data_IF_390370311015
#
_entry.id   IF_390370311015
#
_cell.length_a   1.000
_cell.length_b   1.000
_cell.length_c   1.000
_cell.angle_alpha   90.00
_cell.angle_beta   90.00
_cell.angle_gamma   90.00
#
_symmetry.space_group_name_H-M   'P 1'
#
loop_
_entity.id
_entity.type
_entity.pdbx_description
1 polymer ?
#
# COMPACT_ATOMS: atom_id res chain seq x y z
N UNK A 1 3.37 -23.27 20.48
CA UNK A 1 3.58 -22.90 19.05
C UNK A 1 3.29 -21.67 18.56
N UNK A 2 4.04 -21.03 17.60
CA UNK A 2 3.81 -19.67 17.40
C UNK A 2 3.04 -19.57 15.79
N UNK A 3 2.01 -18.60 16.20
CA UNK A 3 0.99 -19.14 15.13
C UNK A 3 1.18 -17.49 14.51
N UNK A 4 2.28 -18.16 12.74
CA UNK A 4 2.30 -17.13 11.72
C UNK A 4 1.35 -17.08 11.22
N UNK A 5 0.88 -15.99 10.95
CA UNK A 5 -0.25 -15.47 10.24
C UNK A 5 0.14 -15.53 8.78
N UNK A 6 -0.73 -16.37 7.87
CA UNK A 6 -0.28 -17.03 6.84
C UNK A 6 0.09 -15.41 5.90
N UNK A 7 1.37 -15.49 4.99
CA UNK A 7 1.74 -14.67 3.91
C UNK A 7 0.90 -14.61 3.06
N UNK A 8 0.54 -13.24 2.63
CA UNK A 8 -0.64 -13.07 1.88
C UNK A 8 -0.01 -12.94 0.38
N UNK A 9 -0.26 -13.86 -0.77
CA UNK A 9 0.24 -13.84 -2.04
C UNK A 9 -0.39 -12.73 -2.54
N UNK A 10 0.69 -12.56 -3.94
CA UNK A 10 -0.07 -11.48 -4.64
C UNK A 10 -1.19 -11.62 -5.57
N UNK A 11 -1.24 -12.64 -5.72
CA UNK A 11 -2.89 -13.67 -6.29
C UNK A 11 -4.16 -12.80 -5.51
N UNK A 12 -3.62 -13.22 -3.85
CA UNK A 12 -4.74 -12.68 -3.47
C UNK A 12 -5.09 -11.21 -3.03
N UNK A 13 -3.37 -11.15 -3.12
CA UNK A 13 -4.00 -9.34 -2.89
C UNK A 13 -4.56 -8.62 -3.74
N UNK A 14 -4.30 -9.31 -5.35
CA UNK A 14 -4.97 -8.72 -6.56
C UNK A 14 -6.21 -8.65 -6.27
N UNK A 15 -6.93 -10.38 -6.35
CA UNK A 15 -8.27 -10.19 -6.36
C UNK A 15 -8.79 -9.41 -4.91
N UNK A 16 -8.43 -9.66 -3.53
CA UNK A 16 -8.98 -8.62 -2.69
C UNK A 16 -9.36 -7.31 -3.20
N UNK A 17 -8.39 -6.33 -4.64
CA UNK A 17 -8.44 -5.42 -4.95
C UNK A 17 -9.72 -5.07 -5.91
N UNK A 18 -9.15 -6.33 -6.88
CA UNK A 18 -10.21 -5.72 -7.32
C UNK A 18 -11.78 -6.27 -6.93
N UNK A 19 -11.98 -7.14 -5.98
CA UNK A 19 -13.25 -6.93 -5.33
C UNK A 19 -13.55 -5.90 -4.57
N UNK A 20 -12.39 -4.96 -3.94
CA UNK A 20 -13.22 -3.78 -3.21
C UNK A 20 -13.23 -2.55 -4.18
N UNK A 21 -12.06 -2.44 -4.81
CA UNK A 21 -12.25 -1.66 -6.12
C UNK A 21 -12.47 -1.99 -7.44
N UNK A 22 -13.59 -2.76 -7.88
CA UNK A 22 -13.58 -3.04 -9.42
C UNK A 22 -13.36 -2.38 -10.36
N UNK A 23 -13.39 -0.61 -10.11
CA UNK A 23 -12.89 0.21 -11.15
C UNK A 23 -11.19 0.48 -11.35
N UNK A 24 -10.62 -0.09 -10.27
CA UNK A 24 -9.30 0.34 -10.64
C UNK A 24 -8.80 -0.46 -11.86
N UNK A 25 -7.84 0.09 -12.32
CA UNK A 25 -6.64 -0.12 -13.28
C UNK A 25 -5.95 -1.83 -12.89
N UNK A 26 -6.15 -2.56 -14.08
CA UNK A 26 -5.00 -3.44 -14.14
C UNK A 26 -4.03 -3.28 -13.71
N UNK A 27 -2.99 -2.46 -14.51
CA UNK A 27 -2.15 -2.02 -14.24
C UNK A 27 -1.83 -1.29 -12.17
N UNK A 28 -2.85 -0.95 -11.50
CA UNK A 28 -2.59 -0.07 -10.79
C UNK A 28 -2.72 -1.35 -9.55
N UNK A 29 -3.74 -1.99 -9.72
CA UNK A 29 -4.20 -3.63 -9.25
C UNK A 29 -2.52 -4.07 -8.78
N UNK A 30 -2.25 -4.09 -9.55
CA UNK A 30 -0.85 -5.17 -9.73
C UNK A 30 0.26 -4.32 -9.10
N UNK A 31 0.32 -3.17 -9.10
CA UNK A 31 1.23 -2.13 -8.23
C UNK A 31 0.99 -2.14 -6.97
N UNK A 32 -0.53 -2.02 -6.21
CA UNK A 32 -0.22 -1.77 -5.59
C UNK A 32 -0.34 -2.80 -4.70
N UNK A 33 -0.52 -4.27 -5.16
CA UNK A 33 -0.38 -5.42 -4.35
C UNK A 33 1.31 -5.92 -4.49
N UNK A 34 2.01 -5.73 -5.57
CA UNK A 34 3.59 -5.51 -5.50
C UNK A 34 3.84 -4.36 -4.04
N UNK A 35 3.41 -3.38 -3.97
CA UNK A 35 3.84 -2.44 -2.98
C UNK A 35 3.46 -2.77 -1.81
N UNK A 36 2.52 -3.64 -1.36
CA UNK A 36 2.46 -4.28 -0.25
C UNK A 36 3.11 -5.38 0.41
N UNK A 37 3.71 -5.93 -0.83
CA UNK A 37 4.83 -6.98 -0.70
C UNK A 37 5.81 -6.48 -0.48
N UNK A 38 6.12 -5.70 -0.78
CA UNK A 38 7.79 -4.86 -0.88
C UNK A 38 7.93 -4.23 0.47
N UNK A 39 6.50 -3.93 0.84
CA UNK A 39 6.62 -3.39 2.61
C UNK A 39 6.71 -4.89 3.49
N UNK A 40 5.96 -5.82 3.08
CA UNK A 40 6.05 -6.75 3.88
C UNK A 40 7.66 -7.65 3.94
N UNK A 41 8.18 -7.33 2.69
CA UNK A 41 9.75 -7.67 3.22
C UNK A 41 10.40 -6.80 3.66
N UNK A 42 10.30 -5.80 3.75
CA UNK A 42 10.78 -4.35 4.40
C UNK A 42 10.32 -4.83 6.52
N UNK A 43 9.23 -5.26 6.55
CA UNK A 43 9.00 -5.63 8.29
C UNK A 43 9.32 -7.10 8.30
N UNK A 44 9.73 -8.40 7.08
CA UNK A 44 10.37 -9.25 7.79
C UNK A 44 11.90 -9.20 7.60
N UNK A 45 12.41 -8.12 7.16
CA UNK A 45 14.07 -7.62 7.37
C UNK A 45 14.32 -6.67 8.97
N UNK A 46 13.03 -6.76 9.31
CA UNK A 46 12.93 -5.54 10.57
C UNK A 46 13.70 -4.10 9.98
N UNK A 47 13.36 -3.85 8.91
CA UNK A 47 13.82 -1.95 8.55
C UNK A 47 12.69 -1.16 8.61
N UNK A 48 11.25 -1.71 9.22
CA UNK A 48 10.20 -1.27 9.33
C UNK A 48 9.17 -1.94 10.67
N UNK A 49 8.38 -1.12 11.23
CA UNK A 49 7.33 -1.82 12.34
C UNK A 49 6.55 -2.49 11.56
N UNK A 50 6.23 -3.74 12.11
CA UNK A 50 4.49 -3.94 11.22
C UNK A 50 3.63 -3.34 11.50
N UNK A 51 3.42 -2.28 12.47
CA UNK A 51 2.56 -1.32 12.54
C UNK A 51 2.40 -0.35 11.64
N UNK A 52 3.30 -0.30 10.84
CA UNK A 52 3.11 0.32 9.40
C UNK A 52 2.44 -0.44 8.02
N UNK A 53 2.62 -1.92 8.37
CA UNK A 53 2.10 -2.97 7.26
C UNK A 53 1.04 -3.17 7.36
N UNK A 54 0.42 -2.36 7.11
CA UNK A 54 -1.85 -2.29 7.36
C UNK A 54 -2.19 -2.11 6.29
N UNK A 55 -2.55 -3.82 6.29
CA UNK A 55 -3.96 -3.56 4.64
C UNK A 55 -5.31 -2.54 4.69
N UNK A 56 -5.53 -2.90 5.76
CA UNK A 56 -6.84 -1.88 6.28
C UNK A 56 -6.13 -0.30 5.32
N UNK A 57 -4.68 -0.08 6.19
CA UNK A 57 -4.32 1.51 5.90
C UNK A 57 -4.45 1.51 4.44
N UNK A 58 -4.10 0.45 3.74
CA UNK A 58 -3.68 0.45 2.05
C UNK A 58 -5.42 0.75 1.45
N UNK A 59 -6.03 -0.07 1.84
CA UNK A 59 -7.10 0.23 1.02
C UNK A 59 -7.72 1.44 1.45
N UNK A 60 -7.96 1.96 2.59
CA UNK A 60 -8.40 2.92 2.83
C UNK A 60 -7.79 4.72 1.83
N UNK A 61 -6.62 4.34 2.19
CA UNK A 61 -5.68 4.68 1.10
C UNK A 61 -6.06 5.39 -0.42
N UNK A 62 -6.39 3.91 -0.83
CA UNK A 62 -7.08 3.85 -2.01
C UNK A 62 -8.45 4.24 -2.31
N UNK A 63 -9.46 4.27 -1.06
CA UNK A 63 -10.68 4.73 -0.91
C UNK A 63 -10.80 6.59 -0.80
N UNK A 64 -9.42 7.05 -0.17
CA UNK A 64 -9.00 8.27 -0.35
C UNK A 64 -8.81 8.83 -1.55
N UNK A 65 -7.69 8.23 -2.66
CA UNK A 65 -7.74 8.54 -3.81
C UNK A 65 -8.66 8.86 -4.85
N UNK A 66 -9.73 7.39 -4.66
CA UNK A 66 -11.09 7.59 -5.18
C UNK A 66 -11.91 8.68 -5.27
N UNK A 67 -11.44 9.42 -3.89
CA UNK A 67 -12.33 10.60 -3.41
C UNK A 67 -11.47 11.93 -3.99
N UNK A 68 -10.67 11.66 -4.44
CA UNK A 68 -9.89 12.97 -5.20
C UNK A 68 -7.97 13.07 -4.47
N UNK A 69 -8.23 13.21 -3.22
CA UNK A 69 -6.79 12.94 -3.02
C UNK A 69 -5.86 12.03 -3.33
N UNK A 70 -4.60 13.01 -3.89
CA UNK A 70 -3.51 12.78 -4.36
C UNK A 70 -2.65 11.56 -4.08
N UNK A 71 -2.30 10.42 -4.69
CA UNK A 71 -1.77 8.99 -4.34
C UNK A 71 -0.91 9.24 -3.05
N UNK A 72 0.19 9.92 -3.14
CA UNK A 72 1.06 10.46 -2.14
C UNK A 72 0.46 10.84 -0.97
N UNK A 73 -0.37 11.20 -0.95
CA UNK A 73 -1.07 11.85 0.06
C UNK A 73 -2.05 10.91 0.71
N UNK A 74 -2.56 10.29 0.19
CA UNK A 74 -3.35 9.34 0.39
C UNK A 74 -2.54 7.80 1.32
N UNK A 75 -1.28 7.88 0.51
CA UNK A 75 -0.77 6.99 0.88
C UNK A 75 0.06 7.12 2.24
N UNK A 76 0.05 8.27 2.56
CA UNK A 76 1.09 8.86 3.75
C UNK A 76 -0.09 8.89 5.10
N UNK A 77 -1.34 8.92 4.99
CA UNK A 77 -2.25 9.32 5.38
C UNK A 77 -2.45 7.39 5.86
N UNK A 78 -2.70 6.52 5.19
CA UNK A 78 -3.16 5.56 5.38
C UNK A 78 -1.96 4.39 6.14
N UNK A 79 -0.47 4.74 5.45
CA UNK A 79 0.69 3.94 5.71
C UNK A 79 1.73 4.83 6.34
N UNK A 80 2.29 5.68 5.94
CA UNK A 80 3.40 6.12 6.28
C UNK A 80 3.25 6.56 7.23
N UNK A 81 2.19 7.69 7.71
CA UNK A 81 2.13 8.42 9.23
C UNK A 81 1.77 6.95 10.12
N UNK A 82 1.85 6.24 9.98
CA UNK A 82 1.40 4.90 11.05
C UNK A 82 3.25 4.61 11.10
N UNK A 83 4.22 4.77 10.67
CA UNK A 83 5.49 4.29 10.70
C UNK A 83 6.05 5.08 12.15
N UNK A 84 7.01 3.83 12.53
CA UNK A 84 7.24 4.41 14.60
C UNK A 84 8.13 5.68 14.06
N UNK A 85 9.09 6.43 13.20
CA UNK A 85 9.50 7.54 13.23
C UNK A 85 10.30 8.32 12.10
N UNK A 86 10.59 8.78 11.69
CA UNK A 86 10.82 9.71 10.60
C UNK A 86 11.95 9.04 9.36
N UNK A 87 12.80 8.02 10.13
CA UNK A 87 13.89 7.50 9.61
C UNK A 87 12.29 5.80 8.64
N UNK A 88 11.77 5.52 9.49
CA UNK A 88 10.57 4.03 9.38
C UNK A 88 9.98 4.84 7.58
N UNK A 89 9.76 6.82 8.45
CA UNK A 89 8.70 6.92 7.08
C UNK A 89 9.29 7.32 5.82
N UNK A 90 10.91 7.75 6.20
CA UNK A 90 11.69 7.97 4.71
C UNK A 90 12.14 6.35 3.75
N UNK A 91 11.91 5.65 4.32
CA UNK A 91 11.99 3.74 4.06
C UNK A 91 10.66 3.70 3.12
N UNK A 92 9.44 4.32 3.80
CA UNK A 92 8.06 3.78 3.40
C UNK A 92 7.99 4.59 1.92
N UNK A 93 8.40 5.90 2.22
CA UNK A 93 7.84 6.53 1.29
C UNK A 93 8.96 6.19 0.17
N UNK A 94 10.20 5.85 -0.20
CA UNK A 94 11.19 5.56 -0.86
C UNK A 94 10.43 4.31 -1.84
N UNK A 95 9.87 2.98 -1.04
CA UNK A 95 9.13 1.69 -1.32
C UNK A 95 7.91 2.34 -2.06
N UNK A 96 7.63 2.94 -1.48
CA UNK A 96 6.13 3.84 -2.18
C UNK A 96 6.64 4.34 -3.78
N UNK A 97 7.22 5.42 -3.58
CA UNK A 97 7.59 6.28 -4.44
C UNK A 97 8.12 5.16 -5.96
N UNK A 98 9.02 3.99 -5.87
CA UNK A 98 9.46 3.14 -6.40
C UNK A 98 8.10 2.49 -7.25
N UNK A 99 6.94 2.81 -6.73
CA UNK A 99 6.10 2.01 -7.57
C UNK A 99 5.11 2.71 -7.67
N UNK A 100 4.35 4.06 -6.96
CA UNK A 100 3.04 4.90 -6.93
C UNK A 100 3.57 5.96 -7.11
N UNK A 101 3.62 7.02 -8.20
CA UNK A 101 4.29 8.41 -8.54
C UNK A 101 3.18 9.12 -7.17
N UNK A 102 3.52 10.19 -6.70
CA UNK A 102 2.62 11.14 -5.50
C UNK A 102 1.80 11.71 -5.89
N UNK A 103 1.95 11.98 -7.35
CA UNK A 103 1.05 13.23 -8.04
C UNK A 103 -0.36 12.31 -8.87
N UNK A 104 -0.29 10.71 -9.09
CA UNK A 104 -1.07 9.87 -9.09
C UNK A 104 -2.82 10.17 -8.74
N UNK A 105 -3.69 10.26 -9.49
CA UNK A 105 -5.13 11.03 -8.88
C UNK A 105 -6.25 9.76 -9.72
N UNK A 106 -7.74 10.21 -8.95
CA UNK A 106 -8.48 9.30 -9.23
C UNK A 106 -8.46 8.91 -10.97
N UNK A 107 -8.46 9.69 -11.27
CA UNK A 107 -8.37 9.92 -12.87
C UNK A 107 -7.41 9.06 -13.89
N UNK A 108 -6.65 8.35 -13.25
CA UNK A 108 -5.38 7.84 -13.37
C UNK A 108 -5.38 6.33 -13.15
N UNK A 109 -6.13 6.14 -11.91
CA UNK A 109 -5.96 4.89 -11.49
C UNK A 109 -7.07 3.89 -11.37
N UNK A 110 -8.30 4.78 -11.52
CA UNK A 110 -9.67 4.10 -11.73
C UNK A 110 -10.06 4.54 -12.81
N UNK A 111 -10.76 3.59 -13.71
CA UNK A 111 -11.78 3.77 -14.98
C UNK A 111 -12.68 4.30 -15.07
#
# INVERSE_FOLDING_TARGET
>A
ALVQMPTITQDNLEKLLRAQFPDLTAKYVHQFALLFLDLQKKCDSAEISTKALDLRGMLDALRLIRRGIPAGAALDMGITNKAFDSYEQGLIRDVIAARIPAKLDAGKLFA
#
